data_IF_335611843444
#
_entry.id   IF_335611843444
#
_cell.length_a   1.000
_cell.length_b   1.000
_cell.length_c   1.000
_cell.angle_alpha   90.00
_cell.angle_beta   90.00
_cell.angle_gamma   90.00
#
_symmetry.space_group_name_H-M   'P 1'
#
loop_
_entity.id
_entity.type
_entity.pdbx_description
1 polymer ?
#
# COMPACT_ATOMS: atom_id res chain seq x y z
N UNK A 1 -11.55 4.14 1.47
CA UNK A 1 -10.08 4.65 0.91
C UNK A 1 -10.75 4.16 -0.48
N UNK A 2 -9.60 3.98 -1.27
CA UNK A 2 -9.45 3.91 -2.19
C UNK A 2 -8.41 2.70 -2.21
N UNK A 3 -8.05 1.63 -3.26
CA UNK A 3 -6.64 0.83 -2.74
C UNK A 3 -5.47 2.10 -3.53
N UNK A 4 -4.47 2.10 -2.63
CA UNK A 4 -3.42 2.97 -2.80
C UNK A 4 -1.47 1.76 -2.59
N UNK A 5 -0.97 2.35 -3.05
CA UNK A 5 0.38 1.66 -3.33
C UNK A 5 1.05 3.02 -3.01
N UNK A 6 2.48 2.65 -2.08
CA UNK A 6 3.18 3.21 -1.86
C UNK A 6 4.73 2.99 -1.69
N UNK A 7 5.83 2.60 -2.63
CA UNK A 7 6.90 1.72 -2.79
C UNK A 7 7.76 2.60 -2.03
N UNK A 8 9.06 1.83 -1.35
CA UNK A 8 10.04 1.84 -0.39
C UNK A 8 10.86 1.96 -1.40
N UNK A 9 11.25 1.84 -2.37
CA UNK A 9 12.39 1.74 -3.71
C UNK A 9 11.98 1.78 -4.88
N UNK A 10 13.21 1.90 -5.86
CA UNK A 10 12.78 2.03 -7.16
C UNK A 10 11.59 0.47 -7.89
N UNK A 11 12.52 -0.32 -7.45
CA UNK A 11 12.11 -1.91 -7.53
C UNK A 11 10.64 -1.96 -7.31
N UNK A 12 10.05 -1.41 -6.31
CA UNK A 12 8.71 -1.79 -5.70
C UNK A 12 7.50 -0.90 -6.77
N UNK A 13 8.42 0.73 -7.12
CA UNK A 13 7.59 1.49 -7.28
C UNK A 13 7.49 0.70 -8.91
N UNK A 14 8.04 -0.14 -9.81
CA UNK A 14 8.15 -0.83 -10.93
C UNK A 14 7.19 -1.90 -11.22
N UNK A 15 7.58 -2.64 -9.54
CA UNK A 15 6.43 -4.10 -9.44
C UNK A 15 5.08 -3.07 -9.06
N UNK A 16 4.51 -2.65 -8.45
CA UNK A 16 3.83 -1.95 -8.18
C UNK A 16 2.75 -1.32 -9.36
N UNK A 17 3.75 -0.63 -10.31
CA UNK A 17 3.02 0.07 -11.74
C UNK A 17 2.49 -1.83 -12.11
N UNK A 18 3.80 -2.47 -12.22
CA UNK A 18 3.46 -3.45 -13.41
C UNK A 18 2.08 -4.15 -12.98
N UNK A 19 1.98 -4.60 -11.40
CA UNK A 19 0.42 -5.29 -10.87
C UNK A 19 -0.93 -4.62 -10.62
N UNK A 20 -0.57 -3.18 -10.91
CA UNK A 20 -1.50 -2.18 -10.69
C UNK A 20 -2.88 -2.15 -11.14
N UNK A 21 -2.62 -2.23 -12.53
CA UNK A 21 -3.17 -2.04 -13.49
C UNK A 21 -4.09 -3.57 -13.74
N UNK A 22 -3.38 -4.75 -13.39
CA UNK A 22 -4.57 -5.75 -12.80
C UNK A 22 -5.37 -6.03 -11.69
N UNK A 23 -4.56 -5.61 -10.74
CA UNK A 23 -5.59 -5.25 -9.92
C UNK A 23 -6.51 -4.32 -9.86
N UNK A 24 -6.41 -2.99 -10.34
CA UNK A 24 -7.45 -2.29 -10.93
C UNK A 24 -8.37 -2.39 -11.55
N UNK A 25 -7.98 -3.57 -12.64
CA UNK A 25 -8.96 -4.54 -13.68
C UNK A 25 -9.99 -5.19 -12.35
N UNK A 26 -9.08 -6.08 -11.42
CA UNK A 26 -9.76 -7.21 -10.95
C UNK A 26 -11.04 -6.29 -9.98
N UNK A 27 -10.01 -5.58 -9.40
CA UNK A 27 -11.42 -4.54 -8.26
C UNK A 27 -12.48 -3.81 -8.84
N UNK A 28 -12.35 -3.19 -10.13
CA UNK A 28 -12.94 -2.05 -10.93
C UNK A 28 -12.87 -0.85 -10.19
N UNK A 29 -11.80 -0.65 -9.56
CA UNK A 29 -11.47 0.88 -8.67
C UNK A 29 -10.09 1.44 -9.49
N UNK A 30 -9.96 2.00 -9.31
CA UNK A 30 -8.43 3.20 -9.57
C UNK A 30 -7.66 2.95 -8.30
N UNK A 31 -6.40 2.19 -8.68
CA UNK A 31 -5.26 2.30 -8.05
C UNK A 31 -4.76 3.82 -8.06
N UNK A 32 -4.43 4.35 -6.79
CA UNK A 32 -3.19 5.32 -6.06
C UNK A 32 -2.24 5.19 -6.26
N UNK A 33 -1.13 5.88 -6.69
CA UNK A 33 0.29 5.54 -6.56
C UNK A 33 0.73 6.64 -5.87
N UNK A 34 0.95 6.38 -4.58
CA UNK A 34 1.89 7.76 -3.35
C UNK A 34 3.25 7.69 -3.84
N UNK A 35 3.96 8.05 -4.22
CA UNK A 35 5.38 8.32 -4.76
C UNK A 35 6.00 9.25 -4.13
N UNK A 36 7.15 9.90 -2.98
CA UNK A 36 7.63 10.53 -2.84
C UNK A 36 8.75 11.57 -3.49
N UNK A 37 8.73 12.52 -3.41
CA UNK A 37 9.52 13.65 -4.29
C UNK A 37 11.32 13.12 -4.60
N UNK A 38 11.77 12.57 -3.52
CA UNK A 38 12.92 11.57 -3.43
C UNK A 38 13.08 10.29 -3.98
N UNK A 39 12.18 9.51 -3.85
CA UNK A 39 12.03 8.61 -4.94
C UNK A 39 12.09 8.67 -6.10
N UNK A 40 11.14 9.70 -6.57
CA UNK A 40 10.88 9.70 -8.27
C UNK A 40 12.23 11.01 -8.71
N UNK A 41 13.05 11.32 -7.52
CA UNK A 41 14.33 12.18 -8.43
C UNK A 41 15.38 10.87 -8.16
N UNK A 42 15.39 9.84 -7.63
CA UNK A 42 16.29 8.65 -7.86
C UNK A 42 16.11 8.21 -9.02
N UNK A 43 17.62 7.07 -8.94
CA UNK A 43 17.59 6.33 -10.12
C UNK A 43 18.01 5.17 -9.65
N UNK A 44 17.98 3.89 -10.18
CA UNK A 44 18.12 2.68 -9.86
C UNK A 44 18.35 1.66 -10.90
N UNK A 45 19.01 0.59 -10.79
CA UNK A 45 18.72 -0.74 -12.32
C UNK A 45 17.49 -1.43 -10.90
N UNK A 46 16.41 -1.89 -11.83
CA UNK A 46 15.22 -2.44 -11.82
C UNK A 46 15.65 -3.60 -12.91
N UNK A 47 15.10 -4.59 -12.19
CA UNK A 47 14.69 -6.08 -13.22
C UNK A 47 13.61 -6.15 -13.21
N UNK A 48 13.60 -6.01 -14.79
CA UNK A 48 12.49 -6.01 -15.87
C UNK A 48 11.19 -7.05 -16.04
N UNK A 49 10.17 -6.74 -15.58
CA UNK A 49 9.09 -8.42 -16.03
C UNK A 49 9.20 -8.33 -17.42
N UNK A 50 8.46 -9.79 -17.88
CA UNK A 50 7.97 -10.02 -19.02
C UNK A 50 6.89 -9.13 -19.50
N UNK A 51 6.35 -8.82 -20.34
CA UNK A 51 5.13 -7.75 -20.96
C UNK A 51 4.05 -8.48 -20.79
N UNK A 52 2.88 -8.01 -20.17
CA UNK A 52 1.97 -8.89 -19.66
C UNK A 52 0.56 -8.50 -20.60
N UNK A 53 0.16 -9.35 -21.11
CA UNK A 53 -0.81 -9.67 -22.42
C UNK A 53 -1.67 -8.66 -21.98
N UNK A 54 -1.98 -8.21 -23.74
CA UNK A 54 -3.21 -6.61 -23.00
C UNK A 54 -4.35 -7.53 -23.08
N UNK A 55 -5.27 -6.94 -22.13
CA UNK A 55 -6.54 -7.23 -21.11
C UNK A 55 -7.59 -7.61 -22.72
N UNK A 56 -8.87 -7.47 -22.95
CA UNK A 56 -10.05 -7.76 -23.34
C UNK A 56 -10.64 -5.87 -22.97
N UNK A 57 -10.35 -5.55 -23.79
CA UNK A 57 -11.39 -4.07 -23.89
C UNK A 57 -12.43 -4.11 -24.04
N UNK A 58 -13.47 -3.54 -22.45
CA UNK A 58 -14.67 -3.47 -22.47
C UNK A 58 -15.07 -2.80 -22.19
N UNK A 59 -16.11 -1.97 -22.82
CA UNK A 59 -16.77 -0.50 -22.45
C UNK A 59 -18.21 -1.24 -21.14
N UNK A 60 -18.59 -0.38 -20.68
CA UNK A 60 -19.47 -0.24 -19.65
C UNK A 60 -20.68 -0.07 -20.70
N UNK A 61 -21.95 -1.27 -20.24
CA UNK A 61 -23.16 -1.31 -20.66
C UNK A 61 -23.92 0.60 -20.23
N UNK A 62 -23.46 0.12 -18.50
CA UNK A 62 -24.58 1.79 -18.32
C UNK A 62 -23.61 2.95 -18.55
N UNK A 63 -24.21 3.54 -19.09
CA UNK A 63 -23.29 4.80 -19.64
C UNK A 63 -22.78 5.81 -18.10
N UNK A 64 -23.87 5.58 -17.16
CA UNK A 64 -23.87 6.41 -15.87
C UNK A 64 -22.72 5.76 -14.79
N UNK A 65 -22.23 5.24 -15.25
CA UNK A 65 -20.95 4.66 -14.74
C UNK A 65 -19.64 5.67 -14.74
N UNK A 66 -19.23 6.10 -15.85
CA UNK A 66 -18.56 7.49 -15.31
C UNK A 66 -18.72 8.33 -15.47
N UNK A 67 -20.09 8.99 -15.43
CA UNK A 67 -21.03 10.01 -15.99
C UNK A 67 -20.76 10.73 -13.87
N UNK A 68 -20.15 11.48 -13.74
CA UNK A 68 -20.00 12.76 -12.44
C UNK A 68 -21.63 13.34 -12.46
N UNK A 69 -22.58 12.91 -12.23
CA UNK A 69 -23.54 13.80 -11.39
C UNK A 69 -23.38 13.13 -10.20
N UNK A 70 -24.16 14.09 -9.08
CA UNK A 70 -24.25 14.09 -7.82
C UNK A 70 -25.37 12.63 -7.59
N UNK A 71 -26.24 12.44 -8.37
CA UNK A 71 -26.84 10.99 -7.50
C UNK A 71 -25.70 10.08 -7.98
N UNK A 72 -25.45 10.13 -8.82
CA UNK A 72 -24.45 8.84 -9.34
C UNK A 72 -23.16 8.47 -8.57
N UNK A 73 -22.30 10.02 -8.03
CA UNK A 73 -21.26 10.08 -7.11
C UNK A 73 -21.42 9.86 -5.63
N UNK A 74 -22.61 9.55 -5.43
CA UNK A 74 -23.53 9.28 -3.85
C UNK A 74 -23.50 7.62 -4.06
N UNK A 75 -23.75 7.28 -5.23
CA UNK A 75 -24.29 5.48 -5.17
C UNK A 75 -22.71 5.01 -5.44
N UNK A 76 -22.02 5.30 -5.91
CA UNK A 76 -20.69 5.15 -6.56
C UNK A 76 -19.89 5.18 -4.77
N UNK A 77 -19.81 6.10 -4.72
CA UNK A 77 -19.36 6.17 -3.05
C UNK A 77 -19.70 5.02 -2.17
N UNK A 78 -20.98 5.56 -1.53
CA UNK A 78 -22.00 4.02 -0.83
C UNK A 78 -21.11 2.40 -1.55
N UNK A 79 -21.08 2.27 -2.40
CA UNK A 79 -20.48 1.08 -3.11
C UNK A 79 -18.87 0.86 -2.32
N UNK A 80 -18.10 2.06 -2.78
CA UNK A 80 -16.28 2.03 -2.52
C UNK A 80 -16.78 1.46 -1.12
N UNK A 81 -17.95 2.31 0.02
CA UNK A 81 -17.88 2.09 1.49
C UNK A 81 -17.86 0.46 1.90
N UNK A 82 -19.13 0.13 0.97
CA UNK A 82 -19.12 -1.22 1.20
C UNK A 82 -18.24 -2.18 0.96
N UNK A 83 -17.16 -1.86 -0.16
CA UNK A 83 -15.69 -2.78 -0.31
C UNK A 83 -14.86 -2.16 0.61
N UNK A 84 -14.98 -2.00 1.25
CA UNK A 84 -13.46 -1.51 2.28
C UNK A 84 -13.11 -2.44 2.78
N UNK A 85 -13.72 -3.77 3.13
CA UNK A 85 -13.12 -4.68 3.83
C UNK A 85 -12.38 -5.52 2.66
N UNK A 86 -12.88 -5.86 2.03
CA UNK A 86 -12.23 -6.65 0.45
C UNK A 86 -10.62 -5.84 0.61
N UNK A 87 -11.04 -4.64 0.23
CA UNK A 87 -9.44 -4.02 0.35
C UNK A 87 -8.63 -4.27 1.10
N UNK A 88 -9.17 -3.81 2.66
CA UNK A 88 -8.15 -4.39 3.69
C UNK A 88 -7.62 -5.98 3.87
N UNK A 89 -8.42 -6.69 3.47
CA UNK A 89 -8.32 -8.00 3.24
C UNK A 89 -6.68 -8.36 1.95
N UNK A 90 -7.22 -7.74 0.82
CA UNK A 90 -6.38 -7.36 -0.15
C UNK A 90 -4.97 -6.77 0.41
N UNK A 91 -5.08 -5.71 1.37
CA UNK A 91 -3.99 -5.27 1.81
C UNK A 91 -3.48 -5.86 3.13
N UNK A 92 -4.15 -7.48 4.08
CA UNK A 92 -3.68 -7.97 4.74
C UNK A 92 -2.61 -8.93 4.16
N UNK A 93 -3.05 -9.39 2.51
CA UNK A 93 -2.75 -10.54 1.90
C UNK A 93 -1.28 -9.86 0.49
N UNK A 94 -1.08 -8.73 0.99
CA UNK A 94 -0.29 -8.19 0.06
C UNK A 94 1.52 -8.45 0.08
N UNK A 95 1.75 -8.50 -0.80
CA UNK A 95 3.84 -8.56 -0.94
C UNK A 95 4.32 -8.27 -0.53
N UNK A 96 3.39 -6.24 -0.49
CA UNK A 96 4.32 -4.85 -0.22
C UNK A 96 3.57 -4.65 1.06
N UNK A 97 3.28 -5.01 2.37
CA UNK A 97 2.96 -5.21 3.28
C UNK A 97 3.38 -6.68 3.81
N UNK A 98 4.52 -6.45 5.15
CA UNK A 98 5.39 -7.28 5.47
C UNK A 98 5.61 -7.52 7.12
N UNK A 99 5.28 -8.05 8.28
CA UNK A 99 5.89 -8.38 9.09
C UNK A 99 6.75 -9.24 9.72
N UNK A 100 8.02 -8.52 9.82
CA UNK A 100 8.59 -8.95 10.29
C UNK A 100 9.48 -8.94 12.21
N UNK A 101 9.11 -10.22 12.94
CA UNK A 101 9.09 -10.04 14.20
C UNK A 101 10.80 -9.83 15.08
N UNK A 102 10.84 -9.30 15.92
CA UNK A 102 12.36 -8.93 16.39
C UNK A 102 12.19 -9.37 18.12
N UNK A 103 13.38 -9.25 18.48
CA UNK A 103 13.57 -9.92 19.56
C UNK A 103 13.00 -9.36 21.09
N UNK A 104 13.49 -7.54 20.53
CA UNK A 104 13.14 -7.07 21.58
C UNK A 104 11.62 -6.18 21.39
N UNK A 105 10.75 -6.54 22.29
CA UNK A 105 9.30 -5.88 22.18
C UNK A 105 9.10 -4.63 22.80
N UNK A 106 10.28 -4.06 23.29
CA UNK A 106 9.65 -2.47 24.05
C UNK A 106 9.59 -1.69 22.92
N UNK A 107 9.77 -1.82 22.06
CA UNK A 107 9.47 -0.23 20.68
C UNK A 107 8.84 -1.71 19.32
N UNK A 108 8.03 -1.46 18.57
CA UNK A 108 7.40 -1.49 17.41
C UNK A 108 7.07 -1.03 16.61
N UNK A 109 8.15 -1.28 15.30
CA UNK A 109 8.05 -0.18 14.19
C UNK A 109 7.21 -0.43 12.63
N UNK A 110 6.18 0.66 12.99
CA UNK A 110 6.17 0.91 11.46
C UNK A 110 6.35 1.23 10.47
N UNK A 111 7.00 0.91 9.25
CA UNK A 111 7.49 2.09 8.25
C UNK A 111 6.79 2.01 7.18
N UNK A 112 6.59 3.28 6.96
CA UNK A 112 5.81 3.35 5.54
C UNK A 112 6.56 3.90 4.24
N UNK A 113 6.58 2.90 2.63
CA UNK A 113 7.28 3.60 1.53
C UNK A 113 8.53 3.58 2.09
N UNK A 114 9.54 4.84 1.60
CA UNK A 114 10.90 4.77 1.34
C UNK A 114 11.42 5.14 3.04
N UNK A 115 10.05 5.20 4.19
CA UNK A 115 10.60 5.05 5.18
C UNK A 115 11.44 4.11 6.10
N UNK A 116 10.26 2.92 5.40
CA UNK A 116 11.07 1.29 5.48
C UNK A 116 12.75 1.11 5.02
N UNK A 117 13.11 2.39 3.90
CA UNK A 117 14.14 1.81 2.95
C UNK A 117 15.11 2.43 4.05
N UNK A 118 14.93 4.12 4.94
CA UNK A 118 15.78 4.37 5.84
C UNK A 118 15.82 3.71 6.97
N UNK A 119 14.91 3.14 7.42
CA UNK A 119 14.90 2.10 8.58
C UNK A 119 16.00 0.95 8.30
N UNK A 120 16.10 0.43 7.44
CA UNK A 120 16.72 -0.99 6.66
C UNK A 120 18.31 -0.42 6.87
N UNK A 121 18.44 0.70 6.14
CA UNK A 121 19.83 1.39 6.07
C UNK A 121 20.63 1.51 7.42
N UNK A 122 19.83 1.56 8.61
CA UNK A 122 20.36 1.65 9.81
C UNK A 122 20.30 0.57 10.68
N UNK A 123 19.76 -0.99 10.23
CA UNK A 123 20.09 -2.11 10.11
C UNK A 123 20.12 -2.72 9.12
N UNK A 124 21.36 -3.00 8.49
CA UNK A 124 21.53 -3.24 7.65
C UNK A 124 21.56 -5.34 7.72
N UNK A 125 22.49 -5.69 9.33
CA UNK A 125 22.35 -6.96 9.43
C UNK A 125 20.42 -7.63 10.57
N UNK A 126 19.43 -6.70 10.19
CA UNK A 126 18.37 -7.04 10.94
C UNK A 126 17.64 -5.82 11.69
N UNK A 127 16.79 -5.58 12.01
CA UNK A 127 16.39 -4.61 13.05
C UNK A 127 15.71 -6.02 14.01
N UNK A 128 16.54 -5.75 15.05
CA UNK A 128 15.84 -6.29 16.90
C UNK A 128 14.57 -6.15 17.17
N UNK A 129 13.42 -5.30 16.58
CA UNK A 129 12.37 -4.70 16.95
C UNK A 129 11.66 -4.92 16.07
N UNK A 130 10.46 -5.75 16.53
CA UNK A 130 9.13 -5.92 15.05
C UNK A 130 8.98 -4.97 14.41
N UNK A 131 8.49 -5.25 13.46
CA UNK A 131 8.43 -3.92 12.09
C UNK A 131 7.46 -4.45 11.29
N UNK A 132 6.90 -3.77 10.87
CA UNK A 132 5.82 -3.70 9.91
C UNK A 132 5.87 -2.57 8.91
N UNK A 133 7.02 -3.24 7.89
CA UNK A 133 6.48 -2.48 6.28
C UNK A 133 4.95 -1.89 5.42
N UNK A 134 4.47 -0.89 5.85
CA UNK A 134 3.48 -0.91 4.83
C UNK A 134 3.39 -0.16 3.55
N UNK A 135 3.26 -0.99 2.54
CA UNK A 135 3.64 -0.57 1.08
C UNK A 135 2.22 -0.22 0.36
N UNK A 136 1.11 -0.92 1.06
CA UNK A 136 -0.43 -0.93 0.41
C UNK A 136 -1.31 -0.63 1.16
N UNK A 137 -2.48 0.21 0.49
CA UNK A 137 -3.30 0.58 2.07
C UNK A 137 -4.80 0.21 1.19
N UNK A 138 -5.98 -0.13 2.13
CA UNK A 138 -5.96 0.75 3.46
C UNK A 138 -4.87 -0.42 4.51
N UNK A 139 -4.82 0.05 5.72
CA UNK A 139 -3.96 -0.36 6.26
C UNK A 139 -4.41 -2.18 6.87
N UNK A 140 -3.14 -2.96 6.89
CA UNK A 140 -3.34 -4.55 7.21
C UNK A 140 -3.41 -4.31 8.52
N UNK A 141 -4.47 -4.22 9.23
CA UNK A 141 -5.06 -4.56 10.31
C UNK A 141 -5.09 -5.60 11.31
N UNK A 142 -5.04 -6.62 10.60
CA UNK A 142 -4.02 -7.64 11.52
C UNK A 142 -2.68 -8.12 11.56
N UNK A 143 -1.89 -7.36 10.66
CA UNK A 143 -0.73 -7.24 10.91
C UNK A 143 -0.27 -6.47 11.86
N UNK A 144 -1.16 -4.82 11.94
CA UNK A 144 -1.20 -4.06 12.77
C UNK A 144 -1.06 -4.05 14.22
N UNK A 145 -2.23 -4.69 14.28
CA UNK A 145 -2.90 -5.51 15.68
C UNK A 145 -1.72 -6.38 16.69
N UNK A 146 -1.13 -7.31 15.88
CA UNK A 146 -0.37 -8.33 15.97
C UNK A 146 0.81 -7.38 16.02
N UNK A 147 1.57 -6.36 15.96
CA UNK A 147 2.36 -5.11 16.34
C UNK A 147 2.20 -4.68 17.84
N UNK A 148 0.97 -4.09 17.44
CA UNK A 148 0.63 -3.10 18.89
C UNK A 148 0.50 -4.28 20.01
N UNK A 149 -0.62 -5.31 20.05
CA UNK A 149 -0.69 -6.55 20.66
C UNK A 149 0.71 -6.56 21.42
N UNK A 150 1.64 -6.64 20.53
CA UNK A 150 3.18 -7.24 20.77
C UNK A 150 4.25 -6.74 21.77
N UNK A 151 4.05 -4.93 21.28
CA UNK A 151 5.37 -4.19 21.87
C UNK A 151 4.88 -3.17 22.83
N UNK A 152 5.42 -2.68 23.77
CA UNK A 152 4.93 -1.83 24.49
C UNK A 152 5.03 -0.13 24.12
N UNK A 153 6.01 0.22 22.81
CA UNK A 153 5.64 1.41 22.44
C UNK A 153 5.63 1.19 20.79
N UNK A 154 4.79 2.16 19.72
CA UNK A 154 4.62 1.97 18.76
C UNK A 154 6.03 2.84 18.67
N UNK A 155 6.81 2.98 16.84
CA UNK A 155 7.03 4.46 16.29
C UNK A 155 6.54 4.30 14.91
N UNK A 156 5.79 5.32 14.41
CA UNK A 156 5.58 5.60 12.80
C UNK A 156 6.58 6.02 12.08
N UNK A 157 6.87 5.46 11.03
CA UNK A 157 8.01 6.24 10.32
C UNK A 157 6.96 6.34 9.32
N UNK A 158 6.58 7.57 8.67
CA UNK A 158 6.23 8.20 7.38
C UNK A 158 6.40 9.47 7.18
N UNK A 159 6.83 9.82 5.47
CA UNK A 159 7.11 11.06 5.07
C UNK A 159 5.62 11.68 4.85
N UNK A 160 6.03 12.85 5.34
CA UNK A 160 5.38 14.01 4.38
C UNK A 160 3.95 14.08 6.02
N UNK A 161 3.02 13.85 5.92
CA UNK A 161 1.68 14.41 6.80
C UNK A 161 1.43 12.88 7.75
N UNK A 162 1.37 12.66 8.95
CA UNK A 162 0.66 12.23 9.81
C UNK A 162 -0.39 11.20 9.31
N UNK A 163 -0.48 10.40 8.24
CA UNK A 163 -1.35 9.73 8.04
C UNK A 163 -1.99 8.35 8.84
N UNK A 164 -0.58 7.40 9.39
CA UNK A 164 -0.86 6.27 9.91
C UNK A 164 -1.61 6.27 10.99
N UNK A 165 -0.36 7.28 11.23
CA UNK A 165 -0.20 7.69 12.79
C UNK A 165 -2.04 8.18 13.28
N UNK A 166 -2.48 8.39 12.75
CA UNK A 166 -4.03 9.03 12.83
C UNK A 166 -4.91 8.14 12.73
N UNK A 167 -4.72 7.12 11.78
CA UNK A 167 -5.64 5.68 11.89
C UNK A 167 -5.60 4.88 12.92
#
# INVERSE_FOLDING_TARGET
LIPMYEPSNQQEAYDMVYNGFNFSEQTGEPILMRMVTRLAHSRSGVERKEQQPQNEISFSEDPRQFILLPGNARKRYKALLQRQDEFIKASENSAYNKYTDGPNKKLGIVACGIGYNYLMENYPEGCEYPVLKIGQYPLPKKQLHQLIDSCDEILVLEDGQPFVEKQ
#
